data_IF_307658041653
#
_entry.id   IF_307658041653
#
_cell.length_a   1.000
_cell.length_b   1.000
_cell.length_c   1.000
_cell.angle_alpha   90.00
_cell.angle_beta   90.00
_cell.angle_gamma   90.00
#
_symmetry.space_group_name_H-M   'P 1'
#
loop_
_entity.id
_entity.type
_entity.pdbx_description
1 polymer ?
#
# COMPACT_ATOMS: atom_id res chain seq x y z
N UNK A 1 -4.46 67.23 -50.25
CA UNK A 1 -4.99 66.64 -49.82
C UNK A 1 -5.42 66.43 -48.12
N UNK A 2 -6.75 66.24 -48.18
CA UNK A 2 -7.02 66.38 -46.35
C UNK A 2 -7.98 65.08 -46.46
N UNK A 3 -7.18 64.32 -45.00
CA UNK A 3 -8.20 63.25 -44.03
C UNK A 3 -7.77 63.30 -43.02
N UNK A 4 -8.09 63.75 -41.44
CA UNK A 4 -9.50 63.44 -40.83
C UNK A 4 -9.23 62.08 -39.88
N UNK A 5 -9.97 62.38 -38.93
CA UNK A 5 -9.77 61.57 -37.13
C UNK A 5 -8.44 60.82 -36.77
N UNK A 6 -8.18 61.32 -35.53
CA UNK A 6 -8.71 61.24 -34.19
C UNK A 6 -9.04 59.79 -33.73
N UNK A 7 -8.40 59.24 -33.08
CA UNK A 7 -8.47 58.32 -32.17
C UNK A 7 -7.50 58.31 -30.79
N UNK A 8 -7.43 58.62 -29.71
CA UNK A 8 -6.94 58.17 -28.47
C UNK A 8 -7.15 56.59 -28.18
N UNK A 9 -6.37 56.03 -28.00
CA UNK A 9 -6.40 54.50 -26.99
C UNK A 9 -5.53 54.31 -26.11
N UNK A 10 -5.61 54.62 -24.74
CA UNK A 10 -4.51 54.29 -23.79
C UNK A 10 -4.25 52.90 -24.16
N UNK A 11 -2.96 52.84 -23.52
CA UNK A 11 -2.16 51.32 -24.04
C UNK A 11 -2.37 50.84 -21.96
N UNK A 12 -3.34 50.14 -22.17
CA UNK A 12 -3.41 49.00 -20.41
C UNK A 12 -2.16 48.10 -21.06
N UNK A 13 -1.45 47.94 -20.12
CA UNK A 13 -0.44 46.64 -20.12
C UNK A 13 -1.33 46.05 -19.23
N UNK A 14 -2.00 44.79 -19.65
CA UNK A 14 -2.38 43.74 -19.05
C UNK A 14 -1.16 42.98 -18.39
N UNK A 15 -0.85 42.92 -17.41
CA UNK A 15 0.19 41.88 -16.98
C UNK A 15 -0.36 40.60 -16.21
N UNK A 16 -0.35 39.67 -17.88
CA UNK A 16 -0.68 38.33 -17.77
C UNK A 16 0.29 38.06 -16.70
N UNK A 17 -0.03 37.87 -15.37
CA UNK A 17 0.94 37.20 -14.41
C UNK A 17 0.50 35.52 -14.91
N UNK A 18 1.24 34.45 -15.33
CA UNK A 18 1.32 33.55 -15.45
C UNK A 18 1.74 33.16 -14.60
N UNK A 19 0.95 32.83 -12.81
CA UNK A 19 1.02 31.97 -12.23
C UNK A 19 1.16 30.37 -12.56
N UNK A 20 2.44 30.25 -13.08
CA UNK A 20 2.54 28.93 -13.29
C UNK A 20 2.93 28.24 -12.29
N UNK A 21 1.81 27.69 -11.88
CA UNK A 21 1.74 26.51 -10.90
C UNK A 21 1.91 25.16 -11.58
N UNK A 22 2.84 24.66 -11.78
CA UNK A 22 2.69 23.69 -12.92
C UNK A 22 3.02 22.70 -11.20
N UNK A 23 2.04 21.96 -11.35
CA UNK A 23 2.45 20.39 -10.15
C UNK A 23 3.81 20.41 -10.30
N UNK A 24 4.75 20.09 -9.26
CA UNK A 24 6.32 19.20 -9.64
C UNK A 24 5.65 18.03 -10.81
N UNK A 25 7.35 17.88 -11.57
CA UNK A 25 6.82 17.05 -12.26
C UNK A 25 7.12 15.52 -11.43
N UNK A 26 6.08 14.63 -11.32
CA UNK A 26 5.77 13.53 -10.87
C UNK A 26 7.23 12.82 -11.41
N UNK A 27 8.45 13.21 -11.16
CA UNK A 27 9.54 12.27 -11.22
C UNK A 27 8.84 10.95 -11.26
N UNK A 28 9.24 10.04 -12.08
CA UNK A 28 8.88 8.86 -12.21
C UNK A 28 10.18 8.09 -11.35
N UNK A 29 9.98 7.71 -10.04
CA UNK A 29 10.64 7.54 -8.52
C UNK A 29 10.72 5.54 -9.46
N UNK A 30 10.31 5.40 -10.03
CA UNK A 30 10.67 3.98 -10.55
C UNK A 30 10.13 3.40 -12.13
N UNK A 31 10.25 2.14 -12.53
CA UNK A 31 9.82 1.82 -13.99
C UNK A 31 8.81 0.38 -13.04
N UNK A 32 8.28 0.04 -14.46
CA UNK A 32 7.30 -1.50 -14.34
C UNK A 32 8.29 -2.54 -14.41
N UNK A 33 8.35 -3.66 -13.35
CA UNK A 33 8.73 -4.72 -13.25
C UNK A 33 7.79 -5.99 -14.24
N UNK A 34 7.70 -5.43 -15.50
CA UNK A 34 7.23 -6.00 -16.22
C UNK A 34 8.26 -6.12 -17.74
N UNK A 35 9.67 -5.67 -17.23
CA UNK A 35 10.56 -6.08 -18.05
C UNK A 35 10.82 -4.95 -19.10
N UNK A 36 9.85 -3.93 -19.04
CA UNK A 36 10.04 -3.23 -20.37
C UNK A 36 10.77 -1.42 -19.47
N UNK A 37 10.74 -1.76 -18.59
CA UNK A 37 11.67 -0.69 -17.92
C UNK A 37 11.27 0.77 -18.09
N UNK A 38 9.76 0.72 -18.47
CA UNK A 38 9.49 2.17 -19.33
C UNK A 38 9.08 2.97 -17.46
N UNK A 39 8.82 4.09 -17.37
CA UNK A 39 8.41 4.67 -16.18
C UNK A 39 7.00 4.25 -15.78
N UNK A 40 6.75 3.77 -14.33
CA UNK A 40 5.56 3.56 -13.62
C UNK A 40 4.87 4.55 -12.50
N UNK A 41 3.65 5.10 -12.48
CA UNK A 41 3.31 5.84 -11.32
C UNK A 41 3.93 4.81 -10.34
N UNK A 42 3.96 6.14 -8.82
CA UNK A 42 4.72 5.22 -7.69
C UNK A 42 3.74 4.37 -6.88
N UNK A 43 2.66 4.55 -6.92
CA UNK A 43 1.86 3.40 -6.34
C UNK A 43 2.49 1.57 -7.15
N UNK A 44 2.53 2.16 -8.06
CA UNK A 44 3.08 0.36 -9.21
C UNK A 44 4.27 -0.09 -8.53
N UNK A 45 5.16 0.29 -7.38
CA UNK A 45 6.10 0.37 -6.90
C UNK A 45 6.31 -0.13 -5.65
N UNK A 46 4.70 0.42 -4.80
CA UNK A 46 4.80 0.03 -3.63
C UNK A 46 4.70 1.48 -2.76
N UNK A 47 4.66 2.70 -3.83
CA UNK A 47 3.95 4.07 -2.75
C UNK A 47 2.65 3.49 -1.98
N UNK A 48 2.69 4.32 -0.84
CA UNK A 48 1.26 4.51 -0.04
C UNK A 48 0.37 5.08 -0.94
N UNK A 49 -0.56 4.69 -0.66
CA UNK A 49 -1.86 5.46 -1.20
C UNK A 49 -2.54 5.60 0.12
N UNK A 50 -3.02 7.03 0.02
CA UNK A 50 -4.08 7.66 0.66
C UNK A 50 -5.20 6.59 1.22
N UNK A 51 -5.50 6.72 2.64
CA UNK A 51 -6.44 5.73 2.81
C UNK A 51 -6.51 4.44 2.70
N UNK A 52 -5.63 3.75 2.58
CA UNK A 52 -5.20 2.21 2.54
C UNK A 52 -4.07 1.80 3.75
N UNK A 53 -4.32 1.80 4.71
CA UNK A 53 -2.71 1.11 5.28
C UNK A 53 -1.83 -0.20 5.30
N UNK A 54 -2.75 -1.34 4.42
CA UNK A 54 -1.79 -2.33 3.72
C UNK A 54 -2.20 -2.27 1.99
N UNK A 55 -1.09 -2.12 1.85
CA UNK A 55 -1.82 -2.56 0.07
C UNK A 55 0.22 -3.35 -0.10
N UNK A 56 -0.73 -4.24 -1.52
CA UNK A 56 0.86 -4.86 -2.05
C UNK A 56 0.02 -4.69 -3.48
N UNK A 57 1.44 -4.68 -4.51
CA UNK A 57 1.05 -4.70 -6.12
C UNK A 57 1.49 -6.30 -6.35
N UNK A 58 0.97 -6.38 -7.27
CA UNK A 58 0.82 -7.74 -8.36
C UNK A 58 0.35 -7.27 -10.03
N UNK A 59 1.62 -8.54 -10.60
CA UNK A 59 1.65 -8.49 -12.23
C UNK A 59 1.15 -9.63 -12.76
N UNK A 60 0.63 -9.63 -14.17
CA UNK A 60 0.43 -10.33 -14.71
C UNK A 60 0.66 -10.52 -15.95
N UNK A 61 1.45 -11.19 -16.77
CA UNK A 61 1.99 -11.19 -17.69
C UNK A 61 0.94 -10.92 -19.22
N UNK A 62 1.03 -10.46 -20.30
CA UNK A 62 0.51 -10.82 -21.50
C UNK A 62 -0.41 -12.20 -21.57
N UNK A 63 -2.11 -12.14 -21.25
CA UNK A 63 -2.34 -13.33 -21.61
C UNK A 63 -3.34 -13.55 -22.85
N UNK A 64 -3.45 -14.26 -24.17
CA UNK A 64 -4.70 -14.26 -24.92
C UNK A 64 -5.63 -14.75 -24.21
N UNK A 65 -6.20 -14.92 -23.15
CA UNK A 65 -7.07 -15.58 -22.31
C UNK A 65 -7.89 -14.03 -21.95
N UNK A 66 -7.00 -12.78 -22.69
CA UNK A 66 -8.03 -11.57 -22.26
C UNK A 66 -7.58 -10.52 -20.98
N UNK A 67 -8.25 -9.61 -21.04
CA UNK A 67 -8.02 -8.86 -19.70
C UNK A 67 -8.24 -9.15 -18.53
N UNK A 68 -9.78 -9.75 -18.68
CA UNK A 68 -10.15 -10.13 -17.13
C UNK A 68 -9.56 -11.29 -16.51
N UNK A 69 -8.69 -12.12 -17.63
CA UNK A 69 -8.02 -13.17 -17.01
C UNK A 69 -6.34 -12.66 -15.90
N UNK A 70 -5.90 -11.28 -17.19
CA UNK A 70 -5.08 -10.88 -16.36
C UNK A 70 -5.19 -10.39 -14.84
N UNK A 71 -6.46 -9.28 -15.23
CA UNK A 71 -6.79 -8.94 -13.87
C UNK A 71 -6.59 -9.77 -12.50
N UNK A 72 -7.59 -11.09 -13.02
CA UNK A 72 -7.43 -11.96 -11.81
C UNK A 72 -6.12 -12.35 -11.48
N UNK A 73 -5.29 -12.57 -11.98
CA UNK A 73 -3.57 -13.41 -11.73
C UNK A 73 -3.36 -12.31 -11.31
N UNK A 74 -2.95 -11.03 -11.20
CA UNK A 74 -2.14 -9.90 -11.21
C UNK A 74 -3.11 -9.73 -9.90
N UNK A 75 -4.30 -9.43 -9.57
CA UNK A 75 -5.02 -9.71 -8.40
C UNK A 75 -4.66 -10.59 -7.07
N UNK A 76 -4.15 -12.08 -8.28
CA UNK A 76 -4.20 -13.29 -6.73
C UNK A 76 -2.63 -13.02 -6.13
N UNK A 77 -1.67 -12.72 -7.44
CA UNK A 77 -0.58 -12.35 -6.95
C UNK A 77 -0.06 -11.05 -6.03
N UNK A 78 -1.13 -10.65 -6.68
CA UNK A 78 -1.28 -8.91 -5.02
C UNK A 78 -1.39 -9.30 -3.64
N UNK A 79 -2.27 -10.27 -3.88
CA UNK A 79 -2.76 -11.05 -2.75
C UNK A 79 -2.25 -11.84 -1.55
N UNK A 80 -1.21 -12.85 -2.62
CA UNK A 80 -0.23 -13.23 -2.06
C UNK A 80 0.57 -12.46 -1.21
N UNK A 81 0.84 -11.70 -1.93
CA UNK A 81 2.34 -10.19 -1.49
C UNK A 81 1.65 -9.97 -0.47
N UNK A 82 0.55 -9.58 -0.31
CA UNK A 82 -0.25 -8.86 0.93
C UNK A 82 -0.14 -9.56 2.11
N UNK A 83 -0.36 -11.12 2.15
CA UNK A 83 -0.40 -11.97 2.88
C UNK A 83 0.52 -12.15 3.74
N UNK A 84 1.94 -12.29 2.83
CA UNK A 84 3.28 -12.45 3.31
C UNK A 84 3.63 -11.55 3.75
N UNK A 85 3.47 -10.33 3.32
CA UNK A 85 3.85 -9.27 3.99
C UNK A 85 3.53 -8.53 5.81
N UNK A 86 2.16 -9.31 6.06
CA UNK A 86 1.30 -9.46 7.05
C UNK A 86 1.60 -10.67 7.72
N UNK A 87 1.83 -11.29 7.02
CA UNK A 87 2.87 -12.72 8.06
C UNK A 87 3.75 -12.26 8.59
N UNK A 88 4.74 -11.54 8.03
CA UNK A 88 5.92 -10.85 8.47
C UNK A 88 5.84 -10.14 9.68
N UNK A 89 5.22 -9.31 9.59
CA UNK A 89 4.36 -7.66 10.28
C UNK A 89 3.74 -8.55 11.54
N UNK A 90 3.14 -9.38 11.71
CA UNK A 90 2.54 -10.03 12.66
C UNK A 90 3.14 -11.42 13.46
N UNK A 91 4.12 -11.69 13.01
CA UNK A 91 5.71 -12.74 13.50
C UNK A 91 5.90 -11.60 14.28
N UNK A 92 6.62 -10.68 13.66
CA UNK A 92 7.75 -9.54 14.14
C UNK A 92 6.79 -9.07 15.60
N UNK A 93 5.75 -8.90 15.55
CA UNK A 93 5.12 -8.73 16.99
C UNK A 93 4.67 -9.38 17.64
N UNK A 94 4.93 -10.69 17.44
CA UNK A 94 4.51 -11.77 17.86
C UNK A 94 6.05 -12.25 19.42
N UNK A 95 6.76 -12.05 18.14
CA UNK A 95 7.99 -11.93 18.90
C UNK A 95 8.66 -10.66 19.94
N UNK A 96 8.32 -10.07 19.92
CA UNK A 96 8.96 -8.39 20.30
C UNK A 96 7.79 -8.83 21.29
N UNK A 97 6.98 -9.37 22.02
CA UNK A 97 6.05 -9.56 22.97
C UNK A 97 6.48 -10.13 23.82
N UNK A 98 7.05 -11.73 23.13
CA UNK A 98 7.66 -12.84 23.57
C UNK A 98 8.97 -12.36 24.97
N UNK A 99 10.01 -11.63 23.83
CA UNK A 99 11.17 -10.59 24.41
C UNK A 99 10.34 -9.54 25.55
N UNK A 100 9.69 -9.10 25.49
CA UNK A 100 9.04 -8.47 26.76
C UNK A 100 8.93 -8.19 27.92
N UNK A 101 7.94 -9.96 27.87
CA UNK A 101 7.21 -10.38 28.70
C UNK A 101 7.78 -11.67 29.30
N UNK A 102 8.83 -12.10 28.61
CA UNK A 102 9.91 -13.21 29.37
C UNK A 102 9.02 -14.69 29.54
N UNK A 103 7.92 -14.60 28.89
CA UNK A 103 6.62 -15.15 28.80
C UNK A 103 6.99 -16.54 27.55
N UNK A 104 7.55 -16.51 26.50
CA UNK A 104 7.37 -17.33 25.69
C UNK A 104 8.69 -18.90 26.05
N UNK A 105 7.83 -19.95 26.24
CA UNK A 105 8.42 -21.25 25.28
C UNK A 105 8.36 -21.17 23.84
N UNK A 106 9.16 -21.31 23.25
CA UNK A 106 9.06 -21.23 21.77
C UNK A 106 8.67 -22.27 20.91
N UNK A 107 8.05 -23.62 21.69
CA UNK A 107 6.95 -24.44 21.44
C UNK A 107 5.76 -23.89 20.86
N UNK A 108 5.30 -23.14 22.08
CA UNK A 108 4.11 -21.87 22.02
C UNK A 108 4.16 -21.22 20.98
N UNK A 109 5.13 -20.67 20.92
CA UNK A 109 5.08 -19.48 19.97
C UNK A 109 4.95 -20.19 18.75
N UNK A 110 5.69 -21.32 18.37
CA UNK A 110 5.21 -21.69 16.54
C UNK A 110 4.12 -22.20 16.26
N UNK A 111 3.10 -23.03 17.12
CA UNK A 111 2.05 -23.22 17.12
C UNK A 111 0.91 -22.38 16.97
N UNK A 112 1.07 -21.11 17.46
CA UNK A 112 0.53 -19.94 17.43
C UNK A 112 0.78 -18.92 16.06
N UNK A 113 2.39 -19.26 15.39
CA UNK A 113 2.55 -18.64 14.82
C UNK A 113 1.81 -19.66 13.27
N UNK A 114 1.70 -20.74 13.40
CA UNK A 114 1.45 -21.70 12.12
C UNK A 114 -0.30 -21.32 11.84
N UNK A 115 -1.49 -21.07 13.11
CA UNK A 115 -2.53 -20.89 13.22
C UNK A 115 -2.96 -19.59 12.55
N UNK A 116 -1.90 -18.34 12.99
CA UNK A 116 -2.35 -17.25 12.95
C UNK A 116 -1.96 -17.00 10.99
N UNK A 117 -0.35 -17.64 11.21
CA UNK A 117 -0.48 -17.74 9.53
C UNK A 117 -1.48 -18.22 8.18
N UNK A 118 -2.14 -19.12 8.64
CA UNK A 118 -3.31 -19.57 8.06
C UNK A 118 -4.76 -18.74 7.92
N UNK A 119 -5.09 -17.82 9.24
CA UNK A 119 -5.91 -17.18 9.41
C UNK A 119 -6.36 -16.12 8.44
N UNK A 120 -4.54 -15.53 8.62
CA UNK A 120 -4.24 -14.15 7.89
C UNK A 120 -4.42 -14.55 6.56
N UNK A 121 -3.60 -15.53 5.63
CA UNK A 121 -3.91 -15.62 4.49
C UNK A 121 -5.18 -16.05 4.02
N UNK A 122 -6.28 -16.68 4.99
CA UNK A 122 -7.76 -16.67 4.28
C UNK A 122 -8.24 -15.41 4.66
N UNK A 123 -7.81 -14.50 5.42
CA UNK A 123 -8.97 -13.26 5.67
C UNK A 123 -8.16 -12.40 4.50
N UNK A 124 -6.90 -12.07 4.41
CA UNK A 124 -6.52 -11.40 3.36
C UNK A 124 -7.10 -11.57 2.14
N UNK A 125 -7.22 -12.73 1.57
CA UNK A 125 -8.27 -13.31 0.58
C UNK A 125 -9.47 -13.03 0.33
N UNK A 126 -10.39 -12.83 1.54
CA UNK A 126 -11.40 -12.32 1.79
C UNK A 126 -11.70 -11.01 1.86
N UNK A 127 -11.09 -10.32 2.65
CA UNK A 127 -11.36 -8.85 2.77
C UNK A 127 -10.52 -8.06 1.93
N UNK A 128 -9.79 -7.89 1.22
CA UNK A 128 -8.36 -7.81 0.32
C UNK A 128 -9.55 -7.23 -0.78
N UNK A 129 -9.28 -5.82 -1.33
CA UNK A 129 -10.20 -5.43 -2.32
C UNK A 129 -9.22 -4.63 -3.54
N UNK A 130 -9.47 -4.45 -4.76
CA UNK A 130 -8.66 -3.66 -5.70
C UNK A 130 -8.91 -2.74 -5.75
N UNK A 131 -8.11 -1.40 -5.28
CA UNK A 131 -8.37 -0.44 -5.53
C UNK A 131 -7.52 0.56 -6.61
N UNK A 132 -6.34 -0.06 -7.63
CA UNK A 132 -5.93 0.42 -9.05
C UNK A 132 -5.55 -0.75 -9.41
N UNK A 133 -5.51 -0.38 -10.71
CA UNK A 133 -5.30 -1.66 -11.94
C UNK A 133 -5.09 -0.72 -12.98
N UNK A 134 -4.02 -0.85 -13.80
CA UNK A 134 -3.77 -0.53 -15.10
C UNK A 134 -2.99 -1.77 -16.20
N UNK A 135 -3.21 -1.37 -17.44
CA UNK A 135 -2.46 -2.69 -18.19
C UNK A 135 -0.94 -2.11 -18.33
N UNK A 136 -0.03 -2.84 -18.60
CA UNK A 136 1.43 -2.54 -18.36
C UNK A 136 2.06 -2.60 -19.79
N UNK A 137 3.02 -1.74 -19.86
CA UNK A 137 3.89 -1.63 -21.13
C UNK A 137 4.06 -2.70 -21.94
N UNK A 138 4.22 -3.46 -21.50
CA UNK A 138 4.42 -5.36 -22.10
C UNK A 138 3.59 -5.64 -22.40
N UNK A 139 2.02 -5.12 -22.42
CA UNK A 139 0.96 -5.61 -22.58
C UNK A 139 0.09 -6.32 -21.53
N UNK A 140 0.95 -6.79 -20.34
CA UNK A 140 0.05 -7.25 -19.20
C UNK A 140 -0.46 -6.29 -18.21
N UNK A 141 -0.52 -6.85 -17.36
CA UNK A 141 -1.82 -6.31 -15.71
C UNK A 141 -1.04 -6.20 -14.59
N UNK A 142 -1.34 -4.58 -13.93
CA UNK A 142 -0.87 -4.56 -13.06
C UNK A 142 -2.10 -4.40 -12.10
N UNK A 143 -1.72 -4.77 -10.75
CA UNK A 143 -3.03 -4.17 -9.87
C UNK A 143 -2.67 -4.12 -8.34
N UNK A 144 -3.09 -3.18 -7.70
CA UNK A 144 -2.84 -2.84 -6.56
C UNK A 144 -4.46 -3.24 -5.69
N UNK A 145 -3.60 -3.81 -4.45
CA UNK A 145 -5.09 -4.61 -3.55
C UNK A 145 -4.52 -3.80 -2.13
N UNK A 146 -5.28 -3.77 -1.44
CA UNK A 146 -5.29 -3.63 0.14
C UNK A 146 -6.56 -3.88 1.18
N UNK A 147 -6.54 -3.59 2.21
CA UNK A 147 -6.91 -4.01 3.05
C UNK A 147 -7.31 -2.99 3.81
N UNK A 148 -8.65 -2.86 4.07
CA UNK A 148 -9.24 -1.71 5.03
C UNK A 148 -8.38 -1.57 6.47
N UNK A 149 -8.51 -0.49 7.41
CA UNK A 149 -8.31 -0.33 8.30
C UNK A 149 -8.84 -1.22 9.35
N UNK A 150 -9.75 -1.49 9.48
CA UNK A 150 -10.82 -2.03 10.51
C UNK A 150 -10.24 -3.33 10.29
N UNK A 151 -10.11 -4.28 8.79
CA UNK A 151 -9.66 -5.48 8.90
C UNK A 151 -8.40 -5.67 8.95
N UNK A 152 -7.54 -4.64 9.16
CA UNK A 152 -5.70 -4.77 9.44
C UNK A 152 -6.25 -5.34 11.03
N UNK A 153 -7.34 -4.32 11.87
CA UNK A 153 -6.96 -3.92 13.66
C UNK A 153 -7.61 -5.55 13.71
N UNK A 154 -8.64 -5.84 13.11
CA UNK A 154 -9.39 -7.03 13.44
C UNK A 154 -8.58 -8.63 13.66
N UNK A 155 -7.75 -8.28 12.49
CA UNK A 155 -6.97 -9.66 12.07
C UNK A 155 -5.93 -9.75 13.06
N UNK A 156 -5.04 -8.39 13.63
CA UNK A 156 -4.22 -8.34 14.02
C UNK A 156 -4.60 -8.54 16.03
N UNK A 157 -5.83 -8.27 16.13
CA UNK A 157 -6.57 -9.07 17.48
C UNK A 157 -6.86 -10.04 17.55
N UNK A 158 -7.54 -10.80 16.38
CA UNK A 158 -7.24 -11.99 16.54
C UNK A 158 -6.33 -13.37 16.25
N UNK A 159 -5.17 -13.15 15.78
CA UNK A 159 -3.84 -12.90 15.64
C UNK A 159 -3.28 -13.18 17.64
N UNK A 160 -3.29 -12.20 17.89
CA UNK A 160 -2.97 -11.49 19.00
C UNK A 160 -3.84 -12.72 20.01
N UNK A 161 -4.88 -12.51 19.95
CA UNK A 161 -5.74 -13.17 21.26
C UNK A 161 -5.31 -14.38 20.87
N UNK A 162 -5.21 -15.36 20.03
CA UNK A 162 -5.07 -16.59 19.72
C UNK A 162 -3.53 -17.04 20.45
N UNK A 163 -2.85 -16.05 20.50
CA UNK A 163 -1.03 -16.28 21.10
C UNK A 163 -1.27 -15.88 21.92
N UNK A 164 -2.23 -14.91 23.29
CA UNK A 164 -2.05 -14.04 24.12
C UNK A 164 -2.98 -15.08 25.01
N UNK A 165 -3.74 -16.08 25.12
CA UNK A 165 -4.52 -17.17 25.39
C UNK A 165 -5.98 -16.18 26.30
N UNK A 166 -6.23 -15.09 25.61
CA UNK A 166 -6.67 -13.48 25.37
C UNK A 166 -6.75 -12.59 26.69
N UNK A 167 -5.99 -12.55 26.92
CA UNK A 167 -5.24 -11.12 27.65
C UNK A 167 -5.46 -10.13 27.14
N UNK A 168 -6.76 -9.03 27.19
CA UNK A 168 -7.53 -7.95 27.07
C UNK A 168 -6.32 -7.30 28.16
N UNK A 169 -5.79 -7.26 29.03
CA UNK A 169 -4.80 -6.30 29.49
C UNK A 169 -3.36 -6.30 28.53
N UNK A 170 -2.70 -7.43 28.11
CA UNK A 170 -1.29 -7.21 27.09
C UNK A 170 -2.11 -6.33 25.40
N UNK A 171 -3.33 -6.79 25.21
CA UNK A 171 -3.53 -6.03 24.13
C UNK A 171 -3.97 -4.58 23.79
N UNK A 172 -4.05 -3.87 25.06
CA UNK A 172 -4.03 -2.71 25.85
C UNK A 172 -2.77 -2.21 25.89
N UNK A 173 -1.39 -2.94 26.17
CA UNK A 173 -0.33 -2.41 26.27
C UNK A 173 0.00 -2.47 24.80
N UNK A 174 -0.16 -3.36 23.98
CA UNK A 174 0.38 -3.57 22.92
C UNK A 174 -0.10 -2.51 22.02
N UNK A 175 -1.91 -2.07 21.93
CA UNK A 175 -2.06 -0.79 21.34
C UNK A 175 -1.39 0.12 21.57
N UNK A 176 -1.02 1.07 22.91
CA UNK A 176 -0.02 2.04 23.85
C UNK A 176 1.38 1.50 23.23
N UNK A 177 1.93 0.64 22.55
CA UNK A 177 3.42 0.63 21.78
C UNK A 177 3.14 0.55 20.05
N UNK A 178 2.33 0.57 19.64
CA UNK A 178 2.49 0.14 18.26
C UNK A 178 1.38 1.00 17.44
N UNK A 179 1.37 2.10 17.49
CA UNK A 179 0.25 2.62 16.90
C UNK A 179 1.12 2.19 14.61
N UNK A 180 0.65 1.56 14.00
CA UNK A 180 1.20 1.14 12.71
C UNK A 180 1.79 2.46 12.38
N UNK A 181 1.46 2.96 12.27
CA UNK A 181 2.33 4.52 11.76
C UNK A 181 3.25 4.55 12.17
N UNK A 182 3.40 4.94 14.02
CA UNK A 182 4.71 4.88 14.67
C UNK A 182 5.88 4.00 14.33
N UNK A 183 5.62 2.64 13.69
CA UNK A 183 6.65 1.77 13.60
C UNK A 183 6.79 2.06 12.04
N UNK A 184 5.88 1.95 11.22
CA UNK A 184 6.00 2.59 9.61
C UNK A 184 6.74 4.01 9.49
N UNK A 185 7.08 4.41 10.49
CA UNK A 185 7.50 5.77 10.45
C UNK A 185 9.25 5.73 11.43
N UNK A 186 9.10 5.33 12.35
CA UNK A 186 10.30 4.52 12.69
C UNK A 186 11.35 3.65 12.11
N UNK A 187 10.49 3.14 11.00
CA UNK A 187 11.43 2.25 9.57
C UNK A 187 11.87 3.24 9.04
N UNK A 188 10.84 4.38 8.32
CA UNK A 188 11.77 5.00 7.34
C UNK A 188 12.24 5.87 7.73
N UNK A 189 12.58 6.09 9.40
CA UNK A 189 13.82 6.99 9.72
C UNK A 189 14.86 6.25 9.95
N UNK A 190 15.18 4.85 9.61
CA UNK A 190 16.16 4.11 9.63
C UNK A 190 17.18 4.48 8.48
N UNK A 191 16.89 5.24 7.35
CA UNK A 191 17.95 5.78 6.71
C UNK A 191 18.51 7.17 6.45
#
# INVERSE_FOLDING_TARGET
MNIRHLFTAAAATLLVACSSNEPAPQVAECVFADGSMQPAPAWVCGAPVDGVDLTAVGYADKSAAGANFMKQMAATAARVELAQTMQVEVQNMIKQYAETTGTADDETVDQVNSVTTKQITKQTLTGSKIFRQMPTPSGGMVVLVGLDADTVNQLAEEALKTSMNNEKALWQKFQSQKSFDEMREEMLNMN
#
